data_IF_593550539502
#
_entry.id   IF_593550539502
#
_cell.length_a   1.000
_cell.length_b   1.000
_cell.length_c   1.000
_cell.angle_alpha   90.00
_cell.angle_beta   90.00
_cell.angle_gamma   90.00
#
_symmetry.space_group_name_H-M   'P 1'
#
loop_
_entity.id
_entity.type
_entity.pdbx_description
1 polymer ?
#
# COMPACT_ATOMS: atom_id res chain seq x y z
N UNK A 1 -8.18 20.84 0.42
CA UNK A 1 -7.72 19.56 1.80
C UNK A 1 -8.90 18.67 2.23
N UNK A 2 -10.09 18.96 2.90
CA UNK A 2 -11.53 18.13 2.89
C UNK A 2 -11.68 17.27 1.67
N UNK A 3 -11.57 17.52 0.62
CA UNK A 3 -12.55 16.54 -0.24
C UNK A 3 -11.02 15.40 -0.45
N UNK A 4 -9.96 16.06 0.01
CA UNK A 4 -8.75 14.62 -0.26
C UNK A 4 -8.76 13.65 1.28
N UNK A 5 -8.88 14.30 2.15
CA UNK A 5 -9.72 13.48 3.38
C UNK A 5 -10.72 12.21 3.26
N UNK A 6 -11.67 12.84 3.28
CA UNK A 6 -12.78 11.88 2.76
C UNK A 6 -12.96 10.81 2.07
N UNK A 7 -11.93 11.30 0.81
CA UNK A 7 -12.28 10.39 -0.47
C UNK A 7 -11.23 9.20 0.10
N UNK A 8 -10.03 9.80 1.09
CA UNK A 8 -9.11 8.36 1.63
C UNK A 8 -9.50 7.77 2.89
N UNK A 9 -10.24 8.19 3.27
CA UNK A 9 -10.97 7.80 4.64
C UNK A 9 -11.99 6.58 4.30
N UNK A 10 -13.03 6.75 3.15
CA UNK A 10 -13.82 5.59 2.36
C UNK A 10 -13.00 4.48 1.85
N UNK A 11 -11.83 4.69 1.42
CA UNK A 11 -10.70 3.88 0.52
C UNK A 11 -10.12 3.33 1.59
N UNK A 12 -10.29 3.28 3.01
CA UNK A 12 -9.24 2.57 3.97
C UNK A 12 -10.17 1.93 4.84
N UNK A 13 -11.46 2.11 4.88
CA UNK A 13 -12.56 1.40 5.82
C UNK A 13 -12.56 -0.02 4.46
N UNK A 14 -12.64 -0.39 3.61
CA UNK A 14 -12.68 -1.62 2.50
C UNK A 14 -11.53 -2.15 3.16
N UNK A 15 -10.13 -1.85 3.50
CA UNK A 15 -9.74 -2.34 3.56
C UNK A 15 -9.26 -2.79 5.25
N UNK A 16 -9.82 -2.04 6.24
CA UNK A 16 -9.64 -2.96 7.62
C UNK A 16 -11.09 -3.45 7.57
N UNK A 17 -12.12 -3.74 6.66
CA UNK A 17 -13.25 -4.49 7.07
C UNK A 17 -12.21 -6.07 5.88
N UNK A 18 -11.50 -6.01 4.68
CA UNK A 18 -11.06 -6.96 4.66
C UNK A 18 -9.91 -7.50 5.85
N UNK A 19 -9.12 -6.66 6.05
CA UNK A 19 -8.51 -7.46 7.05
C UNK A 19 -9.14 -8.40 8.57
N UNK A 20 -10.23 -7.53 8.74
CA UNK A 20 -10.76 -8.36 10.03
C UNK A 20 -11.57 -9.37 9.70
N UNK A 21 -11.87 -9.45 8.48
CA UNK A 21 -13.17 -10.47 7.89
C UNK A 21 -11.04 -11.83 7.49
N UNK A 22 -9.97 -11.60 7.27
CA UNK A 22 -9.23 -12.62 6.81
C UNK A 22 -8.39 -12.84 8.62
N UNK A 23 -8.56 -11.83 9.73
CA UNK A 23 -8.62 -12.70 10.99
C UNK A 23 -9.64 -13.22 11.52
N UNK A 24 -11.09 -13.11 11.62
CA UNK A 24 -11.91 -14.20 11.88
C UNK A 24 -11.67 -15.26 11.17
N UNK A 25 -11.17 -15.51 10.02
CA UNK A 25 -10.81 -16.37 8.95
C UNK A 25 -10.20 -17.46 9.75
N UNK A 26 -9.06 -16.83 10.52
CA UNK A 26 -7.72 -17.75 10.49
C UNK A 26 -8.37 -18.50 12.63
N UNK A 27 -9.26 -17.64 12.94
CA UNK A 27 -9.91 -18.31 14.42
C UNK A 27 -10.84 -19.25 13.62
N UNK A 28 -11.43 -19.40 12.59
CA UNK A 28 -12.58 -20.34 12.34
C UNK A 28 -11.95 -21.35 11.98
N UNK A 29 -12.90 -22.90 12.37
CA UNK A 29 -12.39 -23.89 12.10
C UNK A 29 -12.59 -24.35 11.15
N UNK A 30 -12.03 -25.32 10.38
CA UNK A 30 -12.46 -25.79 8.77
C UNK A 30 -12.03 -24.95 7.61
N UNK A 31 -10.42 -25.05 7.18
CA UNK A 31 -9.22 -24.50 6.67
C UNK A 31 -9.75 -25.82 5.41
N UNK A 32 -9.35 -26.85 6.00
CA UNK A 32 -9.46 -28.51 5.03
C UNK A 32 -10.54 -28.81 6.25
N UNK A 33 -11.03 -29.72 5.59
CA UNK A 33 -12.50 -30.49 6.14
C UNK A 33 -11.20 -32.41 5.31
N UNK A 34 -11.54 -33.20 6.16
CA UNK A 34 -11.69 -34.59 5.84
C UNK A 34 -12.41 -35.45 6.73
N UNK A 35 -12.96 -36.03 5.67
CA UNK A 35 -13.92 -37.45 6.17
C UNK A 35 -13.70 -38.37 5.95
N UNK A 36 -13.68 -39.18 7.54
CA UNK A 36 -13.53 -40.22 8.04
C UNK A 36 -14.23 -41.29 8.13
N UNK A 37 -14.72 -41.93 6.85
CA UNK A 37 -16.27 -42.63 7.07
C UNK A 37 -15.56 -44.42 7.67
N UNK A 38 -14.61 -44.74 8.09
CA UNK A 38 -14.69 -45.52 8.99
C UNK A 38 -14.53 -45.38 10.31
N UNK A 39 -14.51 -44.28 10.86
CA UNK A 39 -14.94 -43.48 12.42
C UNK A 39 -15.92 -43.07 12.17
N UNK A 40 -17.19 -42.95 11.13
CA UNK A 40 -18.29 -41.69 11.06
C UNK A 40 -18.37 -40.71 11.48
N UNK A 41 -16.84 -39.96 11.28
CA UNK A 41 -16.36 -39.15 12.08
C UNK A 41 -15.76 -38.04 10.63
N UNK A 42 -15.82 -36.63 11.06
CA UNK A 42 -15.23 -35.32 10.50
C UNK A 42 -14.43 -34.67 10.47
N UNK A 43 -13.44 -34.91 9.79
CA UNK A 43 -12.39 -34.00 10.89
C UNK A 43 -12.13 -32.30 10.19
N UNK A 44 -12.44 -31.58 10.91
CA UNK A 44 -11.70 -30.32 9.92
C UNK A 44 -10.67 -29.53 11.09
N UNK A 45 -9.95 -29.75 9.94
CA UNK A 45 -8.49 -28.90 10.18
C UNK A 45 -8.44 -27.69 10.49
N UNK A 46 -7.87 -26.80 11.35
CA UNK A 46 -7.62 -25.23 11.04
C UNK A 46 -6.17 -25.05 11.83
N UNK A 47 -5.57 -23.49 11.48
CA UNK A 47 -4.64 -23.39 11.83
C UNK A 47 -4.48 -23.39 13.10
N UNK A 48 -5.48 -22.75 13.94
CA UNK A 48 -4.68 -22.67 15.34
C UNK A 48 -5.60 -23.84 16.37
N UNK A 49 -6.89 -24.41 15.80
CA UNK A 49 -7.71 -25.30 16.32
C UNK A 49 -8.01 -27.00 15.02
N UNK A 50 -7.94 -27.83 15.74
CA UNK A 50 -8.47 -29.38 14.73
C UNK A 50 -9.79 -29.64 15.75
N UNK A 51 -10.82 -29.85 15.46
CA UNK A 51 -12.23 -29.90 15.38
C UNK A 51 -12.46 -31.58 15.02
N UNK A 52 -13.45 -32.44 16.00
CA UNK A 52 -13.15 -33.36 15.52
C UNK A 52 -15.49 -33.26 15.82
N UNK A 53 -16.01 -33.73 14.82
CA UNK A 53 -17.16 -34.41 14.78
C UNK A 53 -17.72 -35.42 14.43
N UNK A 54 -17.82 -36.07 15.42
CA UNK A 54 -18.59 -37.43 15.20
C UNK A 54 -19.44 -37.44 16.08
N UNK A 55 -20.57 -38.64 14.58
CA UNK A 55 -21.76 -38.91 14.78
C UNK A 55 -22.73 -39.65 15.93
N UNK A 56 -21.24 -40.40 16.17
CA UNK A 56 -21.44 -41.74 17.57
C UNK A 56 -21.54 -41.18 18.52
N UNK A 57 -22.38 -40.93 19.52
CA UNK A 57 -21.97 -40.57 21.15
C UNK A 57 -20.63 -41.41 22.14
N UNK A 58 -19.65 -41.08 22.36
CA UNK A 58 -19.21 -41.75 23.36
C UNK A 58 -19.62 -42.70 24.13
N UNK A 59 -19.39 -43.56 24.47
CA UNK A 59 -20.15 -44.50 25.65
C UNK A 59 -19.04 -44.29 26.72
N UNK A 60 -18.16 -43.37 27.26
CA UNK A 60 -17.40 -43.41 27.78
C UNK A 60 -18.04 -42.11 28.77
N UNK A 61 -19.23 -41.79 28.79
CA UNK A 61 -20.16 -40.52 29.32
C UNK A 61 -21.04 -41.16 30.04
N UNK A 62 -21.93 -42.97 29.68
CA UNK A 62 -22.34 -43.75 30.42
C UNK A 62 -22.13 -44.16 32.07
N UNK A 63 -21.81 -42.98 32.85
CA UNK A 63 -21.36 -42.72 34.10
C UNK A 63 -23.01 -43.29 34.64
N UNK A 64 -23.16 -44.55 35.34
CA UNK A 64 -24.76 -45.12 36.23
C UNK A 64 -24.65 -44.06 37.10
N UNK A 65 -26.78 -43.31 36.57
CA UNK A 65 -27.25 -43.12 37.37
C UNK A 65 -28.04 -41.81 37.00
N UNK A 66 -28.51 -41.56 36.05
CA UNK A 66 -29.26 -40.45 35.73
C UNK A 66 -29.82 -41.14 33.69
N UNK A 67 -30.33 -41.93 33.75
CA UNK A 67 -30.89 -42.33 32.77
C UNK A 67 -32.26 -41.68 32.58
N UNK A 68 -33.14 -40.88 33.12
CA UNK A 68 -34.08 -40.28 32.94
C UNK A 68 -34.60 -38.73 32.30
N UNK A 69 -33.02 -38.47 31.96
CA UNK A 69 -32.74 -36.90 31.50
C UNK A 69 -32.53 -37.11 29.83
N UNK A 70 -32.19 -38.26 29.71
CA UNK A 70 -31.71 -39.13 28.15
C UNK A 70 -32.74 -38.86 26.78
N UNK A 71 -33.95 -38.81 27.32
CA UNK A 71 -34.84 -38.70 25.96
C UNK A 71 -35.04 -37.24 25.83
N UNK A 72 -34.63 -35.94 25.79
CA UNK A 72 -35.03 -34.32 25.70
C UNK A 72 -33.79 -33.93 25.08
N UNK A 73 -32.66 -34.26 25.17
CA UNK A 73 -31.83 -34.06 24.64
C UNK A 73 -31.57 -34.45 23.15
N UNK A 74 -32.03 -34.06 22.20
CA UNK A 74 -31.95 -34.34 20.96
C UNK A 74 -30.16 -34.28 20.46
N UNK A 75 -29.96 -35.60 19.64
CA UNK A 75 -28.48 -36.13 19.44
C UNK A 75 -28.13 -34.60 18.55
N UNK A 76 -27.14 -33.61 19.33
CA UNK A 76 -26.13 -32.66 18.70
C UNK A 76 -24.78 -33.75 18.45
N UNK A 77 -23.94 -33.49 17.57
CA UNK A 77 -22.86 -34.28 17.15
C UNK A 77 -21.94 -34.11 18.37
N UNK A 78 -21.19 -34.34 18.99
CA UNK A 78 -20.45 -34.14 20.08
C UNK A 78 -19.31 -33.38 19.17
N UNK A 79 -18.93 -32.06 18.70
CA UNK A 79 -17.81 -31.51 18.28
C UNK A 79 -17.07 -31.05 19.63
N UNK A 80 -15.63 -31.90 19.36
CA UNK A 80 -14.46 -31.48 20.06
C UNK A 80 -13.32 -31.13 19.59
N UNK A 81 -13.01 -29.87 19.93
CA UNK A 81 -12.08 -29.22 19.68
C UNK A 81 -10.75 -28.91 20.87
N UNK A 82 -9.72 -29.42 19.38
CA UNK A 82 -8.39 -29.57 21.05
C UNK A 82 -7.22 -27.95 20.05
N UNK A 83 -6.83 -27.59 21.20
CA UNK A 83 -5.81 -26.38 20.41
C UNK A 83 -4.70 -27.19 20.27
N UNK A 84 -4.22 -26.80 18.85
CA UNK A 84 -2.84 -27.39 18.63
C UNK A 84 -1.46 -26.76 18.79
N UNK A 85 -1.36 -25.93 19.86
CA UNK A 85 -0.08 -25.53 20.55
C UNK A 85 -0.38 -25.58 22.16
N UNK A 86 -1.16 -26.69 22.43
CA UNK A 86 -1.48 -26.92 24.09
C UNK A 86 -0.64 -27.84 24.63
N UNK A 87 0.12 -28.53 23.17
CA UNK A 87 0.77 -30.16 23.78
C UNK A 87 2.55 -30.21 23.31
N UNK A 88 2.75 -28.99 23.28
CA UNK A 88 4.65 -28.95 22.61
C UNK A 88 5.75 -29.59 23.18
N UNK A 89 4.93 -29.63 24.46
CA UNK A 89 6.27 -30.25 25.70
C UNK A 89 5.73 -31.60 26.36
N UNK A 90 4.92 -32.33 25.66
CA UNK A 90 4.62 -33.41 26.26
C UNK A 90 5.34 -34.76 25.96
N UNK A 91 6.02 -35.44 26.46
CA UNK A 91 6.91 -36.71 26.28
C UNK A 91 5.64 -38.37 25.13
N UNK A 92 4.49 -37.51 25.41
CA UNK A 92 3.74 -38.24 24.83
C UNK A 92 4.34 -37.86 23.12
N UNK A 93 3.76 -36.90 22.57
CA UNK A 93 4.15 -36.80 21.41
C UNK A 93 4.72 -38.15 20.58
N UNK A 94 6.42 -37.82 20.82
CA UNK A 94 7.54 -38.82 20.65
C UNK A 94 7.25 -39.78 20.87
N UNK A 95 6.23 -40.44 21.85
CA UNK A 95 6.20 -41.93 21.84
C UNK A 95 5.09 -42.51 20.95
N UNK A 96 3.85 -41.51 20.76
CA UNK A 96 3.00 -41.73 19.40
C UNK A 96 3.68 -41.38 18.03
N UNK A 97 4.71 -40.62 17.86
CA UNK A 97 5.64 -40.67 16.94
C UNK A 97 6.61 -42.13 16.13
N UNK A 98 6.63 -42.37 17.11
CA UNK A 98 7.56 -43.70 17.11
C UNK A 98 6.06 -44.83 17.08
N UNK A 99 5.28 -44.81 17.21
CA UNK A 99 4.64 -46.07 17.52
C UNK A 99 3.71 -46.03 15.72
N UNK A 100 3.52 -44.07 15.34
CA UNK A 100 2.85 -44.59 13.78
C UNK A 100 4.09 -44.77 12.67
N UNK A 101 5.17 -44.73 12.98
CA UNK A 101 6.02 -44.67 11.98
C UNK A 101 6.98 -46.39 12.21
N UNK A 102 7.06 -46.73 13.29
CA UNK A 102 7.53 -48.26 13.57
C UNK A 102 6.33 -49.67 13.54
N UNK A 103 5.05 -49.15 14.12
CA UNK A 103 3.95 -50.16 14.13
C UNK A 103 2.86 -49.59 12.88
N UNK A 104 3.14 -48.46 12.04
CA UNK A 104 2.45 -48.27 11.28
C UNK A 104 0.58 -47.78 11.94
N UNK A 105 0.67 -47.39 13.09
CA UNK A 105 -0.79 -46.97 13.66
C UNK A 105 -1.63 -46.13 13.10
N UNK A 106 -2.71 -46.34 12.66
CA UNK A 106 -3.22 -45.37 11.80
C UNK A 106 -4.08 -44.65 12.79
N UNK A 107 -4.10 -44.95 14.41
CA UNK A 107 -4.93 -43.92 15.34
C UNK A 107 -3.91 -43.29 15.79
N UNK A 108 -2.12 -43.88 15.74
CA UNK A 108 -0.92 -43.36 16.59
C UNK A 108 -1.10 -41.91 15.22
N UNK A 109 -1.26 -42.20 14.07
CA UNK A 109 -0.81 -41.58 12.97
C UNK A 109 -1.85 -40.36 12.97
N UNK A 110 -3.09 -40.22 13.02
CA UNK A 110 -4.10 -39.59 13.26
C UNK A 110 -3.67 -38.64 14.37
N UNK A 111 -3.19 -39.29 15.54
CA UNK A 111 -2.94 -38.32 17.10
C UNK A 111 -2.11 -37.38 16.53
N UNK A 112 -0.78 -37.90 15.80
CA UNK A 112 0.30 -37.08 15.20
C UNK A 112 -0.18 -36.00 13.97
N UNK A 113 -1.34 -36.11 13.68
CA UNK A 113 -1.69 -35.04 13.14
C UNK A 113 -2.45 -34.17 13.50
N UNK A 114 -2.81 -34.24 14.50
CA UNK A 114 -3.67 -33.66 15.67
C UNK A 114 -2.63 -32.56 16.01
N UNK A 115 -1.61 -33.28 16.44
CA UNK A 115 -0.74 -32.23 17.11
C UNK A 115 0.26 -32.21 16.24
N UNK A 116 0.50 -32.18 14.55
CA UNK A 116 2.03 -32.06 14.35
C UNK A 116 1.30 -30.68 13.12
N UNK A 117 2.17 -29.74 14.24
CA UNK A 117 2.26 -28.57 12.55
C UNK A 117 2.66 -29.05 11.22
N UNK A 118 1.40 -29.20 10.57
CA UNK A 118 2.19 -29.64 9.04
C UNK A 118 2.94 -28.00 8.40
N UNK A 119 3.99 -28.00 7.70
CA UNK A 119 4.63 -27.26 7.03
C UNK A 119 3.82 -25.82 6.69
N UNK A 120 2.47 -26.10 6.12
CA UNK A 120 1.60 -24.61 5.27
C UNK A 120 0.86 -24.45 6.52
N UNK A 121 0.67 -24.67 7.61
CA UNK A 121 -0.42 -23.92 8.78
C UNK A 121 0.80 -23.03 9.44
N UNK A 122 2.17 -23.57 9.20
CA UNK A 122 3.33 -22.69 9.72
C UNK A 122 3.47 -21.12 8.93
N UNK A 123 3.48 -21.63 7.38
CA UNK A 123 3.12 -20.77 6.59
C UNK A 123 2.80 -19.88 6.43
N UNK A 124 0.99 -19.97 5.97
CA UNK A 124 -0.06 -19.74 6.22
C UNK A 124 0.23 -18.35 7.63
N UNK A 125 0.62 -19.11 8.88
CA UNK A 125 0.63 -18.20 10.58
C UNK A 125 1.49 -16.92 10.19
N UNK A 126 2.87 -17.33 9.53
CA UNK A 126 3.73 -16.94 9.38
C UNK A 126 3.10 -15.11 8.53
N UNK A 127 2.70 -15.71 6.92
CA UNK A 127 2.25 -14.28 5.93
C UNK A 127 1.31 -13.75 7.03
N UNK A 128 0.52 -14.32 7.51
CA UNK A 128 -1.01 -13.48 7.97
C UNK A 128 -0.12 -12.66 9.47
N UNK A 129 1.19 -12.87 10.08
CA UNK A 129 1.99 -12.52 10.85
C UNK A 129 2.00 -11.02 10.24
N UNK A 130 3.06 -11.21 9.28
CA UNK A 130 3.19 -9.64 8.46
C UNK A 130 2.01 -9.24 7.80
N UNK A 131 1.30 -9.93 7.28
CA UNK A 131 0.23 -9.01 6.73
C UNK A 131 -0.73 -8.27 8.00
N UNK A 132 -0.54 -8.48 9.72
CA UNK A 132 -0.86 -7.71 10.51
C UNK A 132 0.06 -6.29 10.62
N UNK A 133 1.14 -7.06 10.99
CA UNK A 133 2.03 -5.74 11.24
C UNK A 133 1.83 -5.06 10.40
N UNK A 134 2.35 -5.09 9.00
CA UNK A 134 2.08 -4.37 8.14
C UNK A 134 0.63 -3.82 8.15
N UNK A 135 -0.55 -4.09 8.40
CA UNK A 135 -1.61 -3.24 8.54
C UNK A 135 -1.84 -2.62 9.56
N UNK A 136 -1.08 -3.21 10.79
CA UNK A 136 -0.99 -1.98 12.01
C UNK A 136 -0.17 -0.62 11.66
N UNK A 137 0.93 -0.90 10.78
CA UNK A 137 2.14 0.37 10.28
C UNK A 137 1.29 1.22 9.41
N UNK A 138 0.23 0.73 9.17
CA UNK A 138 -0.92 1.21 7.82
C UNK A 138 -1.87 2.14 8.40
N UNK A 139 -2.03 1.62 9.70
CA UNK A 139 -3.39 2.26 10.64
C UNK A 139 -2.93 3.67 11.29
N UNK A 140 -1.40 3.60 11.89
CA UNK A 140 -1.08 4.38 12.29
C UNK A 140 -0.40 5.61 11.46
N UNK A 141 0.19 4.96 9.93
CA UNK A 141 0.02 6.07 9.20
C UNK A 141 -1.04 6.64 8.05
N UNK A 142 -1.66 6.45 8.43
CA UNK A 142 -3.45 6.61 8.14
C UNK A 142 -3.60 7.93 9.05
N UNK A 143 -3.66 7.75 10.14
CA UNK A 143 -3.68 8.47 11.20
C UNK A 143 -2.98 9.92 11.05
N UNK A 144 -1.82 9.32 11.23
CA UNK A 144 -0.93 10.87 10.90
C UNK A 144 -0.48 11.45 9.54
N UNK A 145 -1.22 10.87 8.33
CA UNK A 145 -1.04 11.09 7.25
C UNK A 145 -1.64 12.81 6.69
N UNK A 146 -2.60 12.95 7.41
CA UNK A 146 -3.36 14.30 7.18
C UNK A 146 -1.87 15.32 7.37
N UNK A 147 -0.41 15.37 7.91
CA UNK A 147 0.54 16.09 8.64
C UNK A 147 1.07 16.22 7.48
N UNK A 148 2.09 15.19 6.69
CA UNK A 148 2.72 14.93 5.55
C UNK A 148 2.85 14.09 4.46
N UNK A 149 2.76 14.49 2.97
CA UNK A 149 2.45 13.99 2.08
C UNK A 149 3.45 12.52 1.71
N UNK A 150 4.53 12.40 2.81
CA UNK A 150 5.27 11.16 2.93
C UNK A 150 4.69 9.84 3.15
N UNK A 151 3.89 10.47 4.23
CA UNK A 151 3.16 9.54 4.69
C UNK A 151 1.95 8.84 4.16
N UNK A 152 1.45 9.38 3.22
CA UNK A 152 0.62 9.06 1.85
C UNK A 152 1.09 7.90 0.76
N UNK A 153 2.69 8.05 0.74
CA UNK A 153 3.25 7.53 -0.61
C UNK A 153 3.83 6.00 0.85
N UNK A 154 3.78 5.91 1.87
CA UNK A 154 4.31 5.07 3.16
C UNK A 154 2.97 4.32 3.06
N UNK A 155 2.33 4.85 3.24
CA UNK A 155 1.23 4.23 3.79
C UNK A 155 0.66 2.72 2.63
N UNK A 156 0.59 3.61 0.92
CA UNK A 156 0.58 2.92 -0.49
C UNK A 156 1.23 1.70 -0.33
N UNK A 157 2.19 2.33 0.61
CA UNK A 157 3.60 0.80 -0.15
C UNK A 157 3.09 -0.25 1.53
N UNK A 158 2.72 0.06 2.48
CA UNK A 158 2.68 -0.68 3.28
C UNK A 158 1.37 -1.65 3.28
N UNK A 159 0.21 -0.94 2.33
CA UNK A 159 -0.62 -1.96 2.29
C UNK A 159 -0.94 -2.59 1.27
N UNK A 160 -0.01 -1.97 0.46
CA UNK A 160 1.13 -3.29 -1.14
C UNK A 160 1.52 -4.27 -0.04
N UNK A 161 2.28 -3.91 0.45
CA UNK A 161 2.86 -4.95 1.58
C UNK A 161 2.23 -6.43 2.00
N UNK A 162 0.90 -6.00 3.03
CA UNK A 162 -0.06 -6.82 3.37
C UNK A 162 -0.55 -7.31 2.26
N UNK A 163 -1.09 -6.63 1.43
CA UNK A 163 -1.72 -7.31 0.37
C UNK A 163 -1.46 -8.95 -0.08
N UNK A 164 -0.10 -8.53 -0.44
CA UNK A 164 1.20 -9.67 -0.99
C UNK A 164 1.50 -10.81 -0.29
N UNK A 165 1.44 -10.23 1.45
CA UNK A 165 1.71 -11.54 2.18
C UNK A 165 -0.02 -12.23 2.86
N UNK A 166 -1.11 -11.61 2.46
CA UNK A 166 -1.98 -12.14 2.63
C UNK A 166 -2.66 -13.14 1.38
N UNK A 167 -1.97 -12.38 -0.15
CA UNK A 167 -2.19 -13.65 -1.31
C UNK A 167 -1.31 -14.81 -1.24
N UNK A 168 0.29 -14.41 -0.53
CA UNK A 168 1.25 -15.45 -0.37
C UNK A 168 0.60 -16.33 0.46
N UNK A 169 -0.22 -16.23 1.60
CA UNK A 169 -0.78 -17.14 2.72
C UNK A 169 -1.67 -17.84 2.09
N UNK A 170 -2.67 -17.38 1.29
CA UNK A 170 -3.51 -18.41 0.43
C UNK A 170 -2.89 -19.11 -0.72
N UNK A 171 -1.74 -19.00 -1.56
CA UNK A 171 -1.33 -19.40 -2.45
C UNK A 171 -0.14 -20.63 -1.45
N UNK A 172 0.02 -20.38 -0.96
CA UNK A 172 0.84 -20.83 0.02
C UNK A 172 -0.14 -22.61 -0.01
N UNK A 173 -1.01 -22.05 1.06
CA UNK A 173 -2.11 -23.29 1.26
C UNK A 173 -2.54 -23.87 0.29
N UNK A 174 -3.22 -23.10 -0.86
CA UNK A 174 -3.73 -24.22 -1.91
C UNK A 174 -2.85 -25.19 -2.21
N UNK A 175 -1.34 -24.64 -2.34
CA UNK A 175 -0.33 -25.44 -3.62
C UNK A 175 -0.20 -26.72 -2.06
N UNK A 176 -0.18 -26.34 -1.16
CA UNK A 176 -0.13 -27.70 0.46
C UNK A 176 -0.90 -28.26 0.31
N UNK A 177 -2.35 -28.05 0.10
CA UNK A 177 -3.45 -28.63 0.03
C UNK A 177 -3.89 -29.49 -1.51
N UNK A 178 -3.63 -28.94 -2.63
CA UNK A 178 -3.50 -30.39 -3.51
C UNK A 178 -2.73 -31.21 -3.41
N UNK A 179 -1.33 -30.62 -2.85
CA UNK A 179 -0.02 -32.11 -3.03
C UNK A 179 -0.50 -32.94 -2.29
N UNK A 180 -0.92 -32.57 -0.97
CA UNK A 180 -1.41 -33.52 0.18
C UNK A 180 -3.21 -33.74 0.38
N UNK A 181 -3.91 -33.98 -0.54
CA UNK A 181 -5.26 -34.18 -0.99
C UNK A 181 -5.86 -35.29 -0.86
N UNK A 182 -4.53 -36.49 -0.75
CA UNK A 182 -4.62 -37.96 -0.29
C UNK A 182 -3.82 -38.32 0.89
N UNK A 183 -5.00 -38.85 2.13
CA UNK A 183 -3.71 -39.49 3.00
C UNK A 183 -4.46 -41.37 3.17
N UNK A 184 -3.16 -41.72 3.12
CA UNK A 184 -3.67 -43.37 2.99
C UNK A 184 -3.44 -43.53 4.41
N UNK A 185 -4.88 -44.73 4.91
CA UNK A 185 -5.14 -45.20 6.17
C UNK A 185 -4.27 -46.10 6.76
N UNK A 186 -5.06 -46.98 7.24
CA UNK A 186 -5.10 -48.32 8.13
C UNK A 186 -4.80 -49.50 6.87
N UNK A 187 -6.04 -49.23 6.10
CA UNK A 187 -6.16 -50.46 5.53
C UNK A 187 -6.70 -50.12 4.33
N UNK A 188 -5.55 -49.82 3.37
CA UNK A 188 -5.28 -49.30 2.03
C UNK A 188 -6.47 -48.26 1.45
N UNK A 189 -7.61 -47.84 2.34
CA UNK A 189 -8.39 -46.70 2.12
C UNK A 189 -8.11 -45.42 1.95
N UNK A 190 -7.93 -45.13 0.99
CA UNK A 190 -6.87 -43.32 0.83
C UNK A 190 -8.62 -42.18 0.91
N UNK A 191 -8.17 -41.48 2.23
CA UNK A 191 -9.22 -40.45 2.76
C UNK A 191 -8.64 -39.39 1.70
N UNK A 192 -9.68 -38.35 1.18
CA UNK A 192 -9.67 -37.04 0.54
C UNK A 192 -9.80 -35.82 1.11
N UNK A 193 -8.88 -35.01 1.24
CA UNK A 193 -8.75 -33.92 2.07
C UNK A 193 -9.44 -32.99 1.42
N UNK A 194 -10.27 -31.74 1.48
CA UNK A 194 -10.99 -30.73 0.76
C UNK A 194 -10.70 -29.31 1.44
N UNK A 195 -10.86 -28.10 1.00
CA UNK A 195 -10.61 -27.04 1.12
C UNK A 195 -12.04 -26.49 1.62
N UNK A 196 -12.33 -25.67 2.71
CA UNK A 196 -13.56 -25.70 3.30
C UNK A 196 -13.42 -24.15 3.67
N UNK A 197 -14.80 -23.67 4.31
CA UNK A 197 -15.35 -22.20 4.32
C UNK A 197 -14.17 -21.69 4.63
N UNK A 198 -13.39 -21.44 5.54
CA UNK A 198 -12.56 -20.80 6.17
C UNK A 198 -11.15 -20.32 5.37
N UNK A 199 -10.91 -21.04 4.49
CA UNK A 199 -9.92 -20.78 3.51
C UNK A 199 -10.67 -19.80 2.86
N UNK A 200 -11.94 -19.83 2.06
CA UNK A 200 -12.55 -19.18 1.27
C UNK A 200 -13.03 -17.53 2.14
N UNK A 201 -13.59 -17.65 2.69
CA UNK A 201 -13.21 -16.36 3.68
C UNK A 201 -12.29 -15.81 3.92
N UNK A 202 -10.93 -16.31 3.82
CA UNK A 202 -9.91 -15.38 4.01
C UNK A 202 -9.34 -14.95 2.81
N UNK A 203 -9.77 -15.58 1.50
CA UNK A 203 -9.17 -15.44 -0.06
C UNK A 203 -10.63 -14.22 -0.21
N UNK A 204 -11.44 -14.16 0.75
CA UNK A 204 -12.49 -13.10 -0.01
C UNK A 204 -12.07 -12.01 0.90
N UNK A 205 -11.28 -12.17 1.64
CA UNK A 205 -11.13 -11.29 2.85
C UNK A 205 -9.63 -10.75 2.21
N UNK A 206 -9.00 -11.23 1.22
CA UNK A 206 -7.39 -11.30 0.75
C UNK A 206 -8.08 -10.29 -0.55
N UNK A 207 -9.06 -10.55 -1.25
CA UNK A 207 -9.64 -10.01 -2.67
C UNK A 207 -10.44 -8.29 -2.27
N UNK A 208 -10.46 -8.43 -1.16
CA UNK A 208 -11.31 -7.14 -0.41
C UNK A 208 -9.92 -5.76 -0.44
N UNK A 209 -8.85 -6.66 0.42
CA UNK A 209 -7.56 -5.66 0.64
C UNK A 209 -7.17 -5.45 -0.77
N UNK A 210 -6.45 -6.65 -1.73
CA UNK A 210 -6.62 -6.59 -3.07
C UNK A 210 -7.35 -5.27 -3.57
N UNK A 211 -8.65 -5.38 -3.67
CA UNK A 211 -9.31 -4.51 -4.33
C UNK A 211 -9.06 -2.70 -3.94
N UNK A 212 -9.01 -2.83 -2.65
CA UNK A 212 -8.70 -1.42 -1.85
C UNK A 212 -7.38 -1.09 -2.14
N UNK A 213 -6.33 -2.07 -2.72
CA UNK A 213 -4.79 -1.30 -2.71
C UNK A 213 -5.21 -1.17 -4.12
N UNK A 214 -5.95 -1.81 -5.50
CA UNK A 214 -5.76 -1.34 -6.44
C UNK A 214 -6.54 0.20 -6.87
N UNK A 215 -6.94 0.17 -6.38
CA UNK A 215 -8.14 1.95 -5.95
C UNK A 215 -7.12 2.25 -5.58
N UNK A 216 -6.75 2.76 -4.74
CA UNK A 216 -5.27 3.49 -4.02
C UNK A 216 -4.14 3.76 -5.30
N UNK A 217 -3.98 2.68 -5.93
CA UNK A 217 -2.83 3.06 -6.55
C UNK A 217 -3.34 3.22 -8.10
N UNK A 218 -4.61 3.45 -8.52
CA UNK A 218 -5.21 3.73 -9.60
C UNK A 218 -5.69 5.17 -9.54
N UNK A 219 -6.07 5.78 -7.90
CA UNK A 219 -5.85 7.08 -7.74
C UNK A 219 -4.70 7.95 -7.75
N UNK A 220 -3.81 7.43 -6.84
CA UNK A 220 -2.30 7.84 -7.23
C UNK A 220 -2.52 8.11 -8.54
N UNK A 221 -2.21 6.85 -9.47
CA UNK A 221 -1.72 7.08 -10.98
C UNK A 221 -2.53 8.15 -11.64
N UNK A 222 -3.85 8.32 -11.17
CA UNK A 222 -4.57 9.30 -12.08
C UNK A 222 -4.23 10.87 -11.70
N UNK A 223 -4.22 11.07 -10.26
CA UNK A 223 -3.49 12.40 -9.49
C UNK A 223 -1.86 12.76 -10.19
N UNK A 224 -0.75 11.69 -10.58
CA UNK A 224 0.27 12.12 -11.32
C UNK A 224 0.04 12.69 -12.72
N UNK A 225 -1.16 11.64 -13.42
CA UNK A 225 -1.47 12.23 -14.76
C UNK A 225 -2.03 13.28 -14.86
N UNK A 226 -2.96 13.94 -14.22
CA UNK A 226 -3.17 15.01 -13.84
C UNK A 226 -2.41 16.38 -13.57
N UNK A 227 -1.57 16.05 -12.71
CA UNK A 227 -0.64 16.70 -12.41
C UNK A 227 -0.21 17.14 -13.35
N UNK A 228 0.52 16.31 -13.71
CA UNK A 228 2.04 16.59 -14.93
C UNK A 228 0.91 17.22 -16.59
N UNK A 229 -0.69 17.04 -16.65
CA UNK A 229 -1.18 18.11 -17.36
C UNK A 229 -1.22 19.29 -17.36
N UNK A 230 -1.69 19.41 -15.89
CA UNK A 230 -1.29 21.10 -15.14
C UNK A 230 -0.16 21.58 -15.42
N UNK A 231 1.20 21.21 -15.23
CA UNK A 231 2.75 21.28 -15.72
C UNK A 231 2.85 21.78 -17.03
N UNK A 232 1.91 20.88 -18.11
CA UNK A 232 2.32 21.39 -19.22
C UNK A 232 1.18 22.25 -19.67
N UNK A 233 0.30 22.37 -18.73
CA UNK A 233 -0.80 23.89 -19.64
C UNK A 233 0.24 24.84 -19.07
N UNK A 234 0.45 24.96 -17.70
CA UNK A 234 1.04 26.04 -16.80
C UNK A 234 2.02 26.67 -17.78
N UNK A 235 2.95 25.26 -18.14
CA UNK A 235 3.83 26.06 -19.15
C UNK A 235 3.86 26.58 -20.65
N UNK A 236 2.53 26.13 -21.15
CA UNK A 236 1.95 26.46 -22.69
C UNK A 236 1.66 27.77 -22.31
N UNK A 237 1.02 28.13 -21.20
CA UNK A 237 0.40 29.57 -21.27
C UNK A 237 1.19 30.66 -20.48
N UNK A 238 2.40 30.45 -20.21
CA UNK A 238 3.14 30.99 -19.78
C UNK A 238 4.44 31.00 -21.22
N UNK A 239 4.76 30.28 -22.01
CA UNK A 239 5.07 31.00 -23.58
C UNK A 239 4.32 31.37 -24.31
N UNK A 240 2.90 31.41 -24.12
CA UNK A 240 1.95 32.30 -25.32
C UNK A 240 1.63 33.32 -24.50
N UNK A 241 2.11 33.66 -23.30
CA UNK A 241 2.32 35.35 -22.51
C UNK A 241 3.50 36.08 -23.46
N UNK A 242 4.65 35.02 -23.11
CA UNK A 242 5.93 35.89 -23.19
C UNK A 242 5.75 36.27 -24.86
N UNK A 243 5.04 35.35 -25.69
CA UNK A 243 5.40 35.66 -27.00
C UNK A 243 4.83 36.97 -27.72
N UNK A 244 3.44 37.10 -26.60
CA UNK A 244 2.81 37.92 -26.58
C UNK A 244 3.68 39.66 -26.28
N UNK A 245 4.16 39.39 -24.97
CA UNK A 245 4.93 40.37 -24.54
C UNK A 245 6.11 40.77 -25.44
N UNK A 246 6.80 39.99 -26.43
CA UNK A 246 7.68 40.05 -27.57
C UNK A 246 7.08 40.85 -28.52
N UNK A 247 6.03 40.32 -28.91
CA UNK A 247 5.20 41.32 -30.35
C UNK A 247 5.06 42.73 -29.55
N UNK A 248 4.86 42.76 -28.56
CA UNK A 248 3.90 44.19 -28.23
C UNK A 248 5.47 45.04 -27.84
N UNK A 249 6.74 44.45 -27.57
CA UNK A 249 7.87 45.58 -27.55
C UNK A 249 8.46 45.49 -28.87
N UNK A 250 8.06 44.89 -29.76
CA UNK A 250 8.54 44.72 -31.64
C UNK A 250 7.55 45.90 -32.07
N UNK A 251 6.21 46.10 -31.70
CA UNK A 251 5.37 47.06 -32.20
C UNK A 251 5.60 48.21 -31.64
N UNK A 252 5.81 48.37 -30.20
CA UNK A 252 6.55 49.65 -29.76
C UNK A 252 7.78 50.53 -30.21
N UNK A 253 8.82 49.09 -29.98
CA UNK A 253 9.95 49.87 -31.08
C UNK A 253 9.58 50.42 -31.91
N UNK A 254 8.52 49.65 -33.14
CA UNK A 254 8.42 50.15 -34.46
C UNK A 254 7.67 51.55 -34.71
N UNK A 255 7.00 51.72 -33.97
CA UNK A 255 6.16 53.34 -33.53
C UNK A 255 6.59 54.49 -32.98
N UNK A 256 8.37 54.17 -32.22
CA UNK A 256 9.32 55.01 -31.80
C UNK A 256 10.02 55.20 -32.69
N UNK A 257 10.35 54.48 -33.53
CA UNK A 257 11.20 54.48 -34.93
C UNK A 257 11.10 55.48 -35.74
N UNK A 258 9.54 55.25 -36.07
CA UNK A 258 8.63 55.99 -37.20
C UNK A 258 7.90 57.06 -36.35
N UNK A 259 7.96 57.43 -35.28
CA UNK A 259 8.02 58.64 -34.59
C UNK A 259 8.95 59.58 -34.30
N UNK A 260 10.26 58.49 -34.64
CA UNK A 260 11.51 59.43 -34.24
C UNK A 260 12.26 60.07 -36.08
N UNK A 261 11.94 59.26 -36.61
CA UNK A 261 12.01 60.00 -37.86
C UNK A 261 10.96 60.86 -38.31
N UNK A 262 9.65 60.58 -38.27
CA UNK A 262 8.80 61.96 -38.22
C UNK A 262 9.30 63.45 -37.48
N UNK A 263 9.82 63.13 -36.03
CA UNK A 263 10.84 63.91 -35.72
C UNK A 263 11.66 64.73 -36.43
N UNK A 264 12.60 63.72 -36.92
CA UNK A 264 13.86 64.10 -37.93
C UNK A 264 13.27 65.02 -39.11
N UNK A 265 12.33 64.95 -39.89
CA UNK A 265 11.22 65.09 -40.63
C UNK A 265 11.21 66.42 -40.61
N UNK A 266 9.90 67.01 -39.39
CA UNK A 266 9.70 67.87 -38.76
C UNK A 266 10.86 69.19 -38.71
N UNK A 267 12.27 68.67 -38.05
CA UNK A 267 13.16 69.31 -37.79
C UNK A 267 13.96 69.81 -39.10
N UNK A 268 14.08 69.16 -39.95
CA UNK A 268 14.30 68.99 -41.16
C UNK A 268 13.92 70.57 -42.31
N UNK A 269 12.34 69.90 -42.18
CA UNK A 269 11.64 71.17 -42.12
C UNK A 269 12.11 73.02 -42.08
N UNK A 270 11.98 72.61 -40.69
CA UNK A 270 12.04 73.99 -39.83
C UNK A 270 13.64 74.32 -40.09
N UNK A 271 14.57 73.51 -40.08
CA UNK A 271 16.12 74.36 -40.54
C UNK A 271 16.20 74.76 -42.35
N UNK A 272 15.09 74.12 -43.26
CA UNK A 272 14.98 74.72 -44.01
C UNK A 272 14.53 76.29 -44.76
N UNK A 273 13.91 76.86 -43.41
CA UNK A 273 13.16 77.77 -44.01
C UNK A 273 14.23 79.09 -43.00
N UNK A 274 15.07 78.38 -42.19
CA UNK A 274 16.11 79.59 -41.35
C UNK A 274 17.10 79.47 -42.48
N UNK A 275 17.39 79.66 -42.96
CA UNK A 275 18.68 80.17 -44.06
C UNK A 275 18.39 81.67 -44.41
N UNK A 276 19.10 82.02 -43.38
CA UNK A 276 20.03 83.46 -42.82
C UNK A 276 20.01 83.75 -41.72
N UNK A 277 21.05 83.15 -41.34
CA UNK A 277 22.14 83.51 -39.61
C UNK A 277 23.17 83.29 -39.89
N UNK A 278 24.54 83.93 -39.77
CA UNK A 278 25.77 83.70 -39.53
C UNK A 278 26.23 82.60 -38.53
N UNK A 279 26.93 82.15 -38.07
CA UNK A 279 27.04 81.23 -37.30
C UNK A 279 27.32 81.54 -36.29
N UNK A 280 27.06 81.12 -34.79
CA UNK A 280 27.25 81.88 -33.34
C UNK A 280 28.61 80.90 -33.09
N UNK A 281 29.40 81.77 -32.35
CA UNK A 281 31.07 81.44 -31.74
C UNK A 281 30.81 80.46 -30.93
N UNK A 282 31.70 79.87 -30.48
CA UNK A 282 31.73 78.59 -29.50
C UNK A 282 31.53 79.08 -28.06
N UNK A 283 31.33 78.82 -26.82
CA UNK A 283 31.03 78.66 -25.93
C UNK A 283 32.23 78.02 -25.10
N UNK A 284 32.61 78.86 -23.86
CA UNK A 284 34.09 78.56 -22.90
C UNK A 284 33.47 77.43 -22.29
N UNK A 285 34.69 76.54 -22.10
CA UNK A 285 34.48 75.47 -21.37
C UNK A 285 34.32 76.39 -19.86
N UNK A 286 32.50 74.73 -18.95
CA UNK A 286 32.77 74.96 -17.94
C UNK A 286 32.83 74.29 -17.04
N UNK A 287 33.55 74.11 -15.71
CA UNK A 287 33.69 73.21 -15.04
C UNK A 287 32.32 71.98 -14.85
N UNK A 288 32.76 70.62 -14.54
CA UNK A 288 31.60 69.84 -14.18
C UNK A 288 31.71 70.04 -13.22
N UNK A 289 29.98 69.75 -12.64
CA UNK A 289 29.47 70.18 -11.28
C UNK A 289 28.96 68.22 -11.13
N UNK A 290 29.49 67.80 -10.33
CA UNK A 290 29.40 66.01 -9.77
C UNK A 290 27.98 66.57 -8.79
N UNK A 291 26.92 66.22 -9.32
CA UNK A 291 26.04 66.28 -8.45
C UNK A 291 25.55 64.41 -8.11
N UNK A 292 25.89 64.03 -6.87
CA UNK A 292 25.90 63.31 -5.72
C UNK A 292 23.85 63.22 -6.18
N UNK A 293 23.82 62.05 -6.75
CA UNK A 293 22.35 61.24 -6.44
C UNK A 293 22.07 60.23 -5.78
N UNK A 294 22.22 60.17 -4.15
CA UNK A 294 21.36 59.53 -3.34
C UNK A 294 19.91 59.15 -3.95
N UNK A 295 19.64 57.62 -4.29
CA UNK A 295 18.56 57.11 -4.17
C UNK A 295 19.02 55.53 -4.03
N UNK A 296 18.92 55.49 -2.66
CA UNK A 296 18.27 54.42 -2.09
C UNK A 296 16.95 53.89 -2.81
N UNK A 297 16.99 52.38 -3.40
CA UNK A 297 15.83 52.05 -3.45
C UNK A 297 16.25 50.22 -3.30
N UNK A 298 15.57 49.98 -2.08
CA UNK A 298 15.43 48.47 -1.43
C UNK A 298 15.34 47.85 -2.68
N UNK A 299 15.44 46.77 -2.88
CA UNK A 299 14.81 45.65 -3.53
C UNK A 299 15.46 44.02 -3.43
N UNK A 300 14.71 43.27 -2.85
CA UNK A 300 14.90 42.14 -1.90
C UNK A 300 15.47 41.46 -3.42
N UNK A 301 16.49 40.93 -3.53
CA UNK A 301 17.04 39.71 -4.33
C UNK A 301 17.10 37.88 -3.36
N UNK A 302 16.03 37.71 -3.84
CA UNK A 302 15.62 36.18 -3.42
C UNK A 302 16.88 35.38 -3.44
N UNK A 303 17.10 34.88 -2.58
CA UNK A 303 18.40 33.97 -2.30
C UNK A 303 18.08 32.67 -3.42
N UNK A 304 18.94 32.51 -4.29
CA UNK A 304 19.05 31.47 -5.40
C UNK A 304 20.67 30.66 -4.83
N UNK A 305 20.12 29.63 -4.41
CA UNK A 305 21.10 28.56 -3.88
C UNK A 305 21.77 27.68 -5.30
N UNK A 306 22.53 27.65 -5.49
CA UNK A 306 23.43 26.89 -6.45
C UNK A 306 24.49 27.33 -6.99
N UNK A 307 25.34 27.34 -5.77
CA UNK A 307 26.99 27.26 -6.49
C UNK A 307 27.90 25.92 -5.90
N UNK A 308 27.39 24.84 -6.72
CA UNK A 308 29.13 23.89 -6.45
C UNK A 308 29.88 24.60 -6.92
N UNK A 309 30.98 24.58 -5.83
CA UNK A 309 32.45 24.97 -5.92
C UNK A 309 32.87 23.72 -5.85
N UNK A 310 33.45 23.57 -6.73
CA UNK A 310 35.04 22.48 -6.91
C UNK A 310 36.12 23.19 -7.45
N UNK A 311 37.03 23.69 -6.95
CA UNK A 311 37.96 24.25 -7.26
C UNK A 311 39.35 23.89 -6.86
N UNK A 312 39.94 22.90 -7.59
CA UNK A 312 41.11 22.18 -7.26
C UNK A 312 42.40 23.76 -7.25
N UNK A 313 43.45 23.21 -6.64
CA UNK A 313 45.01 23.19 -7.12
C UNK A 313 45.55 24.88 -6.83
N UNK A 314 46.57 24.97 -6.18
CA UNK A 314 47.84 25.34 -5.97
C UNK A 314 47.83 26.92 -5.75
N UNK A 315 48.52 27.25 -5.11
CA UNK A 315 49.84 28.14 -4.88
C UNK A 315 50.82 27.99 -3.99
N UNK A 316 51.86 27.97 -4.09
CA UNK A 316 52.86 29.16 -3.08
C UNK A 316 52.35 29.48 -1.67
N UNK A 317 53.10 28.65 -0.59
CA UNK A 317 54.68 29.22 0.37
C UNK A 317 54.91 27.91 0.94
#
# INVERSE_FOLDING_TARGET
MNLFINNNLNNSSFFFFGCIICLISIALPGWQILNLTELNALHEHSILYDCIISEVTPLNSINKNNQQKLLLQQQQPSRQCTYKFENFYNWKTSFFVKMAFEEKDFNAREYLNNHRFLPQHKSVLFFCIFTLLFSFISIFVIICSSCFIPNIILNTITIGLATICSILADISFWISSENNNKIKGSNTIIYQQYLSYAFFIHCFGSLIILFSFLFKYNNKRRRKQKNNLNEILINNNNNLIQQQQKQQQNNNNNNNLLLSDLFCFERAALTASLEALPPPQPPPCTPQYLLLNNNKYSNYSLINENNNIKCSDKYLN
#
